data_IF_334950480950
#
_entry.id   IF_334950480950
#
_cell.length_a   1.000
_cell.length_b   1.000
_cell.length_c   1.000
_cell.angle_alpha   90.00
_cell.angle_beta   90.00
_cell.angle_gamma   90.00
#
_symmetry.space_group_name_H-M   'P 1'
#
loop_
_entity.id
_entity.type
_entity.pdbx_description
1 polymer ?
#
# COMPACT_ATOMS: atom_id res chain seq x y z
N UNK A 1 40.89 -37.98 15.26
CA UNK A 1 39.89 -37.21 16.02
C UNK A 1 39.90 -36.00 14.77
N UNK A 2 38.94 -36.28 13.84
CA UNK A 2 38.79 -34.83 12.79
C UNK A 2 37.79 -34.20 13.45
N UNK A 3 38.00 -32.69 13.82
CA UNK A 3 37.20 -32.08 14.29
C UNK A 3 36.52 -31.21 12.97
N UNK A 4 35.36 -32.01 12.07
CA UNK A 4 34.71 -31.47 11.14
C UNK A 4 34.04 -29.87 11.87
N UNK A 5 34.61 -28.79 12.04
CA UNK A 5 34.38 -27.49 11.84
C UNK A 5 33.50 -27.12 10.65
N UNK A 6 32.76 -27.94 10.44
CA UNK A 6 31.09 -26.82 9.57
C UNK A 6 30.90 -25.63 10.42
N UNK A 7 32.18 -24.73 9.67
CA UNK A 7 30.80 -23.19 10.05
C UNK A 7 29.88 -23.17 8.81
N UNK A 8 28.53 -23.33 9.80
CA UNK A 8 27.11 -22.87 9.30
C UNK A 8 27.68 -22.02 8.81
N UNK A 9 27.11 -21.69 7.41
CA UNK A 9 27.39 -20.71 6.63
C UNK A 9 26.12 -19.67 6.96
N UNK A 10 26.31 -18.45 7.54
CA UNK A 10 25.36 -17.33 7.80
C UNK A 10 24.40 -17.53 6.39
N UNK A 11 23.53 -17.49 6.67
CA UNK A 11 23.11 -17.10 4.83
C UNK A 11 21.62 -15.79 5.50
N UNK A 12 22.05 -15.31 4.83
CA UNK A 12 21.15 -13.86 5.05
C UNK A 12 19.61 -14.00 4.79
N UNK A 13 18.88 -13.05 5.70
CA UNK A 13 17.26 -13.70 5.32
C UNK A 13 16.70 -13.64 4.37
N UNK A 14 16.89 -12.76 3.72
CA UNK A 14 16.20 -11.81 2.53
C UNK A 14 17.00 -13.36 1.46
N UNK A 15 17.65 -14.54 1.60
CA UNK A 15 17.71 -15.69 0.58
C UNK A 15 17.16 -16.78 1.40
N UNK A 16 17.01 -16.78 2.52
CA UNK A 16 16.05 -17.55 3.19
C UNK A 16 14.61 -17.45 2.84
N UNK A 17 14.16 -16.22 2.81
CA UNK A 17 12.72 -15.68 2.35
C UNK A 17 12.68 -15.80 0.58
N UNK A 18 13.61 -16.08 -0.12
CA UNK A 18 13.53 -16.10 -1.59
C UNK A 18 13.40 -17.38 -1.99
N UNK A 19 14.20 -18.53 -0.75
CA UNK A 19 14.21 -19.76 -0.97
C UNK A 19 12.59 -20.48 -0.33
N UNK A 20 12.28 -19.70 0.92
CA UNK A 20 11.12 -19.92 1.22
C UNK A 20 9.74 -20.38 -0.07
N UNK A 21 9.82 -18.92 -0.71
CA UNK A 21 8.76 -18.22 -1.55
C UNK A 21 9.29 -19.28 -2.81
N UNK A 22 10.64 -20.10 -3.32
CA UNK A 22 10.76 -20.91 -4.32
C UNK A 22 9.86 -21.79 -4.23
N UNK A 23 10.25 -22.68 -2.85
CA UNK A 23 9.62 -24.05 -2.36
C UNK A 23 7.92 -23.77 -1.90
N UNK A 24 7.64 -22.95 -1.64
CA UNK A 24 6.03 -22.69 -1.27
C UNK A 24 5.25 -22.66 -2.34
N UNK A 25 5.91 -21.57 -3.44
CA UNK A 25 4.89 -21.19 -4.70
C UNK A 25 5.28 -22.19 -6.06
N UNK A 26 6.27 -22.85 -5.72
CA UNK A 26 6.72 -23.48 -6.80
C UNK A 26 7.38 -22.62 -8.09
N UNK A 27 7.49 -23.48 -9.10
CA UNK A 27 8.29 -22.47 -10.55
C UNK A 27 7.35 -22.21 -10.88
N UNK A 28 7.44 -20.41 -10.79
CA UNK A 28 6.51 -19.73 -11.52
C UNK A 28 7.86 -18.84 -12.57
N UNK A 29 6.74 -18.76 -14.04
CA UNK A 29 7.08 -17.66 -14.85
C UNK A 29 7.99 -16.18 -14.63
N UNK A 30 7.15 -15.74 -13.48
CA UNK A 30 7.08 -14.44 -13.10
C UNK A 30 6.40 -14.84 -11.68
N UNK A 31 7.41 -14.16 -10.45
CA UNK A 31 7.27 -13.42 -9.32
C UNK A 31 6.93 -12.47 -9.20
N UNK A 32 5.74 -11.63 -8.63
CA UNK A 32 5.46 -10.33 -7.97
C UNK A 32 5.81 -9.98 -6.63
N UNK A 33 7.05 -9.62 -6.73
CA UNK A 33 7.07 -8.58 -4.88
C UNK A 33 6.45 -7.08 -4.87
N UNK A 34 5.54 -7.11 -4.45
CA UNK A 34 4.80 -6.11 -3.51
C UNK A 34 4.84 -4.67 -2.79
N UNK A 35 5.36 -3.83 -2.38
CA UNK A 35 5.06 -2.77 -1.32
C UNK A 35 4.72 -1.59 -1.66
N UNK A 36 4.45 -0.98 -0.50
CA UNK A 36 4.10 0.10 -0.71
C UNK A 36 3.40 1.10 0.67
N UNK A 37 3.04 2.64 0.20
CA UNK A 37 2.60 3.12 1.59
C UNK A 37 1.88 4.90 0.80
N UNK A 38 0.94 4.37 2.30
CA UNK A 38 0.32 5.95 1.45
C UNK A 38 1.27 7.41 1.44
N UNK A 39 0.99 8.49 1.00
CA UNK A 39 2.05 9.96 0.48
C UNK A 39 1.84 10.51 1.51
N UNK A 40 1.25 10.34 2.69
CA UNK A 40 0.40 11.23 3.80
C UNK A 40 1.27 12.10 4.59
N UNK A 41 2.57 12.10 4.28
CA UNK A 41 3.97 13.25 4.77
C UNK A 41 5.11 12.88 4.30
N UNK A 42 6.33 13.77 4.68
CA UNK A 42 7.73 13.26 4.70
C UNK A 42 7.81 11.79 4.86
N UNK A 43 8.43 11.11 3.57
CA UNK A 43 8.78 9.72 3.79
C UNK A 43 10.18 9.77 4.56
N UNK A 44 10.33 9.30 5.32
CA UNK A 44 11.45 8.65 6.48
C UNK A 44 12.18 7.87 6.37
N UNK A 45 13.12 7.71 7.06
CA UNK A 45 14.05 5.91 6.87
C UNK A 45 13.44 4.86 7.94
N UNK A 46 12.10 5.21 8.31
CA UNK A 46 11.13 3.68 8.98
C UNK A 46 9.73 3.65 7.89
N UNK A 47 10.01 4.71 6.76
CA UNK A 47 9.22 4.27 5.82
C UNK A 47 10.06 3.66 4.64
N UNK A 48 11.19 4.05 4.23
CA UNK A 48 12.23 3.34 3.46
C UNK A 48 12.54 1.98 4.25
N UNK A 49 12.70 1.38 5.36
CA UNK A 49 12.81 0.32 5.30
C UNK A 49 11.44 -0.85 5.13
N UNK A 50 10.42 -0.48 4.40
CA UNK A 50 9.47 -1.29 3.99
C UNK A 50 10.13 -1.48 2.86
N UNK A 51 10.25 -0.59 1.71
CA UNK A 51 10.76 -0.80 0.35
C UNK A 51 11.91 -1.68 0.20
N UNK A 52 12.78 -1.25 1.13
CA UNK A 52 14.34 -1.89 1.05
C UNK A 52 14.37 -3.56 1.45
N UNK A 53 13.20 -3.88 2.42
CA UNK A 53 13.00 -5.15 2.42
C UNK A 53 12.16 -5.77 1.54
N UNK A 54 11.51 -5.57 0.87
CA UNK A 54 11.13 -6.18 -0.36
C UNK A 54 12.40 -6.10 -1.29
N UNK A 55 12.97 -4.81 -1.48
CA UNK A 55 14.02 -4.96 -2.70
C UNK A 55 15.07 -6.34 -2.60
N UNK A 56 15.45 -6.31 -1.22
CA UNK A 56 16.64 -7.26 -0.81
C UNK A 56 15.94 -8.90 -1.26
N UNK A 57 14.78 -8.53 -0.97
CA UNK A 57 13.99 -10.69 -1.62
C UNK A 57 14.28 -10.39 -2.88
N UNK A 58 13.56 -9.60 -3.59
CA UNK A 58 13.02 -9.54 -5.05
C UNK A 58 15.02 -9.78 -5.73
N UNK A 59 16.13 -9.11 -5.15
CA UNK A 59 17.36 -9.47 -5.75
C UNK A 59 17.53 -10.71 -5.24
N UNK A 60 17.47 -11.28 -4.12
CA UNK A 60 17.65 -12.91 -3.69
C UNK A 60 17.00 -13.52 -4.48
N UNK A 61 15.44 -13.15 -5.14
CA UNK A 61 14.84 -14.32 -6.07
C UNK A 61 15.34 -14.14 -7.88
N UNK A 62 16.04 -12.83 -7.82
CA UNK A 62 16.68 -12.39 -9.21
C UNK A 62 18.33 -13.19 -9.01
N UNK A 63 18.71 -13.61 -8.21
CA UNK A 63 20.15 -14.02 -8.34
C UNK A 63 20.11 -15.76 -8.08
N UNK A 64 18.81 -15.94 -7.89
CA UNK A 64 18.76 -17.47 -8.23
C UNK A 64 17.65 -17.57 -9.96
N UNK A 65 18.20 -16.62 -10.68
CA UNK A 65 17.44 -16.95 -12.30
C UNK A 65 15.95 -16.34 -12.30
N UNK A 66 15.23 -16.06 -10.95
CA UNK A 66 13.66 -16.19 -11.08
C UNK A 66 13.73 -14.73 -11.93
N UNK A 67 12.35 -14.72 -12.73
CA UNK A 67 11.93 -13.22 -13.09
C UNK A 67 11.29 -12.81 -12.28
N UNK A 68 11.33 -11.47 -12.00
CA UNK A 68 10.72 -10.66 -10.65
C UNK A 68 10.00 -9.59 -11.05
N UNK A 69 9.20 -9.46 -11.03
CA UNK A 69 8.02 -7.76 -11.01
C UNK A 69 7.93 -7.32 -9.81
N UNK A 70 8.28 -6.25 -9.28
CA UNK A 70 8.94 -5.57 -8.31
C UNK A 70 7.62 -4.32 -8.17
N UNK A 71 6.83 -4.18 -7.20
CA UNK A 71 5.69 -3.32 -7.77
C UNK A 71 5.98 -1.96 -6.59
N UNK A 72 5.89 -1.20 -6.47
CA UNK A 72 5.51 0.31 -5.42
C UNK A 72 4.90 0.46 -5.39
N UNK A 73 3.28 0.12 -4.80
CA UNK A 73 2.26 1.43 -4.71
C UNK A 73 2.25 2.37 -3.39
N UNK A 74 1.48 3.29 -4.17
CA UNK A 74 1.38 5.03 -3.88
C UNK A 74 0.22 4.80 -3.51
N UNK A 75 -0.59 4.22 -2.04
CA UNK A 75 -2.11 4.77 -2.02
C UNK A 75 -2.20 5.90 -1.63
N UNK A 76 -1.90 6.83 -2.78
CA UNK A 76 -2.42 8.35 -3.01
C UNK A 76 -3.76 8.40 -3.14
N UNK A 77 -5.08 7.54 -3.25
CA UNK A 77 -6.22 7.46 -3.02
C UNK A 77 -6.69 7.66 -1.34
N UNK A 78 -5.91 7.92 -0.47
CA UNK A 78 -6.24 7.56 0.92
C UNK A 78 -7.17 9.18 1.19
N UNK A 79 -7.50 8.99 2.42
CA UNK A 79 -8.12 10.01 2.86
C UNK A 79 -6.96 10.56 3.83
N UNK A 80 -6.82 12.30 3.09
CA UNK A 80 -6.10 13.26 4.42
C UNK A 80 -6.74 13.38 5.71
N UNK A 81 -5.97 12.72 6.47
CA UNK A 81 -7.10 12.49 8.16
C UNK A 81 -6.36 13.38 8.81
N UNK A 82 -5.23 14.08 8.53
CA UNK A 82 -4.07 14.56 9.85
C UNK A 82 -3.16 15.60 9.00
N UNK A 83 -3.21 16.84 9.44
CA UNK A 83 -2.04 17.70 9.06
C UNK A 83 -0.72 17.40 9.51
N UNK A 84 0.47 16.91 8.87
CA UNK A 84 1.52 16.43 9.72
C UNK A 84 1.86 18.15 10.41
N UNK A 85 2.59 18.24 11.43
CA UNK A 85 3.32 19.40 12.31
C UNK A 85 4.31 20.06 11.82
N UNK A 86 4.67 19.31 10.59
CA UNK A 86 6.48 19.62 10.11
C UNK A 86 5.77 20.29 8.17
N UNK A 87 4.73 20.10 8.37
CA UNK A 87 4.28 20.85 6.62
C UNK A 87 3.75 22.41 6.94
N UNK A 88 4.31 23.05 5.70
CA UNK A 88 3.49 25.07 5.85
C UNK A 88 2.91 24.70 5.56
N UNK A 89 1.86 26.06 5.67
CA UNK A 89 0.71 26.55 5.53
C UNK A 89 -0.61 25.60 6.05
N UNK A 90 -0.12 25.26 7.53
CA UNK A 90 -1.59 24.07 8.25
C UNK A 90 -2.80 24.91 7.84
N UNK A 91 -3.04 26.24 7.68
CA UNK A 91 -4.58 26.26 7.79
C UNK A 91 -5.44 25.77 6.18
N UNK A 92 -4.04 26.15 5.32
CA UNK A 92 -4.65 25.61 4.03
C UNK A 92 -4.66 24.13 3.79
N UNK A 93 -3.98 23.72 4.71
CA UNK A 93 -4.05 21.76 4.91
C UNK A 93 -5.46 21.65 5.47
N UNK A 94 -5.46 22.18 6.57
CA UNK A 94 -6.59 22.18 8.00
C UNK A 94 -7.81 21.71 6.30
N UNK A 95 -8.28 22.95 5.46
CA UNK A 95 -9.37 22.52 4.64
C UNK A 95 -9.42 21.92 3.89
N UNK A 96 -8.17 20.78 3.89
CA UNK A 96 -8.14 19.81 2.74
C UNK A 96 -8.86 18.85 3.89
N UNK A 97 -8.65 18.73 4.71
CA UNK A 97 -9.06 17.47 5.84
C UNK A 97 -10.57 16.65 5.40
N UNK A 98 -10.50 15.09 5.27
CA UNK A 98 -11.20 14.35 4.54
C UNK A 98 -11.14 13.95 3.08
N UNK A 99 -10.07 15.22 2.06
CA UNK A 99 -9.92 14.57 0.95
C UNK A 99 -9.02 14.01 0.69
N UNK A 100 -9.24 12.85 -0.89
CA UNK A 100 -8.48 12.47 -0.96
C UNK A 100 -6.85 12.88 -1.39
N UNK A 101 -5.98 12.40 -0.80
CA UNK A 101 -4.63 13.10 -0.87
C UNK A 101 -3.90 13.71 -2.16
N UNK A 102 -4.50 13.11 -3.04
CA UNK A 102 -4.07 13.89 -4.62
C UNK A 102 -4.82 15.23 -4.88
N UNK A 103 -6.12 15.18 -4.10
CA UNK A 103 -6.94 16.53 -4.05
C UNK A 103 -6.34 17.55 -3.30
N UNK A 104 -5.64 17.20 -2.17
CA UNK A 104 -4.79 18.17 -1.54
C UNK A 104 -3.61 18.92 -2.30
N UNK A 105 -3.92 20.37 -1.79
CA UNK A 105 -2.20 21.45 -3.01
C UNK A 105 -1.54 20.87 -2.01
N UNK A 106 -0.14 20.76 -2.57
CA UNK A 106 1.18 21.23 -2.51
C UNK A 106 1.37 22.50 -2.31
N UNK A 107 1.73 22.76 -0.62
CA UNK A 107 1.96 23.81 -0.38
C UNK A 107 3.30 24.66 -0.40
N UNK A 108 4.21 24.29 -1.46
CA UNK A 108 5.75 24.39 -1.76
C UNK A 108 5.24 24.96 -2.63
N UNK A 109 4.66 24.86 -3.86
CA UNK A 109 4.38 24.60 -4.84
C UNK A 109 5.31 24.53 -6.49
N UNK A 110 5.99 23.03 -5.69
CA UNK A 110 6.92 22.65 -6.32
C UNK A 110 5.87 21.57 -6.96
N UNK A 111 5.28 20.96 -7.02
CA UNK A 111 4.26 19.42 -7.42
C UNK A 111 3.16 19.84 -7.60
N UNK A 112 2.21 19.29 -8.55
CA UNK A 112 0.92 18.89 -8.79
C UNK A 112 -0.23 19.00 -7.31
N UNK A 113 0.46 18.26 -6.41
CA UNK A 113 -0.57 17.77 -5.42
C UNK A 113 0.36 17.41 -4.30
N UNK A 114 0.03 17.42 -3.13
CA UNK A 114 0.44 17.23 -1.78
C UNK A 114 0.84 15.57 -1.63
N UNK A 115 0.08 14.96 -2.29
CA UNK A 115 0.58 13.39 -2.98
C UNK A 115 1.82 13.63 -3.80
N UNK A 116 1.57 13.96 -4.61
CA UNK A 116 2.78 14.13 -6.01
C UNK A 116 4.15 15.08 -5.32
N UNK A 117 3.98 16.09 -4.66
CA UNK A 117 5.14 15.97 -3.57
C UNK A 117 5.94 15.09 -3.13
N UNK A 118 5.28 13.89 -2.18
CA UNK A 118 5.66 13.04 -1.27
C UNK A 118 6.46 12.24 -2.43
N UNK A 119 5.49 11.84 -3.45
CA UNK A 119 6.44 10.52 -3.84
C UNK A 119 7.66 10.92 -5.19
N UNK A 120 7.40 12.17 -5.42
CA UNK A 120 8.69 13.01 -6.25
C UNK A 120 10.18 12.83 -5.54
N UNK A 121 9.64 12.94 -4.40
CA UNK A 121 11.02 12.89 -3.14
C UNK A 121 11.38 11.36 -2.81
N UNK A 122 10.72 10.53 -3.15
CA UNK A 122 10.93 9.21 -2.83
C UNK A 122 11.25 8.47 -3.98
N UNK A 123 10.49 8.57 -5.27
CA UNK A 123 11.07 7.94 -6.21
C UNK A 123 12.65 9.05 -7.16
N UNK A 124 12.64 10.37 -6.74
CA UNK A 124 14.49 10.61 -7.27
C UNK A 124 15.13 9.94 -6.54
N UNK A 125 15.03 9.60 -5.10
CA UNK A 125 16.02 9.08 -4.13
C UNK A 125 16.41 7.55 -4.38
N UNK A 126 15.31 6.32 -4.59
CA UNK A 126 15.17 5.03 -4.94
C UNK A 126 16.27 4.89 -5.86
N UNK A 127 16.33 5.24 -7.28
CA UNK A 127 17.37 4.89 -7.94
C UNK A 127 18.84 5.14 -7.74
N UNK A 128 19.14 5.95 -6.76
CA UNK A 128 20.80 6.47 -6.03
C UNK A 128 21.23 5.03 -5.79
N UNK A 129 20.07 4.36 -4.84
CA UNK A 129 20.45 3.00 -3.76
C UNK A 129 20.49 1.80 -4.92
N UNK A 130 20.00 2.37 -6.18
CA UNK A 130 19.91 1.01 -6.75
C UNK A 130 18.17 0.21 -6.66
N UNK A 131 17.04 0.78 -6.31
CA UNK A 131 16.17 -0.05 -6.07
C UNK A 131 15.00 0.99 -7.39
N UNK A 132 14.21 0.16 -8.10
CA UNK A 132 13.73 0.70 -9.31
C UNK A 132 12.61 -0.37 -9.35
N UNK A 133 11.70 -0.11 -9.01
CA UNK A 133 9.87 -0.52 -9.09
C UNK A 133 9.47 -0.01 -9.72
N UNK A 134 8.19 -1.26 -10.43
CA UNK A 134 7.66 -0.02 -11.44
C UNK A 134 6.65 0.46 -10.58
N UNK A 135 6.08 1.99 -10.23
CA UNK A 135 5.26 2.52 -9.48
C UNK A 135 4.09 2.54 -10.44
N UNK A 136 2.86 1.86 -8.71
CA UNK A 136 1.67 1.73 -9.19
C UNK A 136 0.50 3.39 -8.15
N UNK A 137 0.21 3.87 -9.43
CA UNK A 137 -0.75 5.19 -8.74
C UNK A 137 -1.71 4.62 -8.15
N UNK A 138 -2.65 4.40 -6.87
CA UNK A 138 -4.12 4.35 -7.34
C UNK A 138 -5.43 4.67 -7.23
N UNK A 139 -4.72 5.84 -6.81
CA UNK A 139 -5.94 7.43 -7.88
C UNK A 139 -5.99 6.91 -9.31
N UNK A 140 -5.23 7.18 -10.01
CA UNK A 140 -5.34 6.79 -11.46
C UNK A 140 -6.25 5.09 -11.39
N UNK A 141 -5.66 4.11 -10.84
CA UNK A 141 -6.53 2.93 -11.08
C UNK A 141 -7.70 2.84 -10.72
N UNK A 142 -7.88 3.04 -9.68
CA UNK A 142 -9.82 3.74 -9.44
C UNK A 142 -10.24 4.49 -10.01
N UNK A 143 -9.82 5.75 -10.87
CA UNK A 143 -10.51 6.39 -12.07
C UNK A 143 -10.45 5.76 -13.24
N UNK A 144 -9.52 5.01 -13.45
CA UNK A 144 -9.54 4.43 -14.74
C UNK A 144 -10.61 2.77 -14.37
N UNK A 145 -11.34 2.63 -13.47
CA UNK A 145 -12.21 1.86 -12.88
C UNK A 145 -11.56 0.27 -13.19
N UNK A 146 -10.12 0.07 -12.75
CA UNK A 146 -9.59 -1.24 -12.87
C UNK A 146 -10.11 -2.27 -11.55
N UNK A 147 -10.90 -1.46 -10.35
CA UNK A 147 -11.30 -2.29 -9.76
C UNK A 147 -12.48 -2.46 -9.28
N UNK A 148 -13.18 -1.90 -10.00
CA UNK A 148 -14.58 -1.94 -10.22
C UNK A 148 -15.23 -3.39 -10.05
N UNK A 149 -14.96 -4.47 -10.78
CA UNK A 149 -15.50 -6.00 -10.92
C UNK A 149 -14.84 -6.56 -9.00
N UNK A 150 -13.74 -6.31 -8.90
CA UNK A 150 -13.55 -6.51 -7.38
C UNK A 150 -14.14 -5.94 -6.26
N UNK A 151 -14.61 -4.37 -6.68
CA UNK A 151 -15.64 -3.95 -5.75
C UNK A 151 -17.21 -4.23 -5.39
N UNK A 152 -17.49 -4.63 -6.56
CA UNK A 152 -18.73 -5.54 -6.33
C UNK A 152 -19.20 -6.87 -5.81
N UNK A 153 -17.52 -7.03 -6.40
CA UNK A 153 -17.80 -8.71 -5.52
C UNK A 153 -17.59 -8.70 -3.94
N UNK A 154 -17.18 -7.53 -3.68
CA UNK A 154 -16.65 -7.34 -2.19
C UNK A 154 -18.32 -7.21 -1.79
N UNK A 155 -18.80 -5.88 -2.33
CA UNK A 155 -20.31 -5.45 -1.86
C UNK A 155 -21.60 -6.55 -1.95
N UNK A 156 -21.23 -7.54 -3.06
CA UNK A 156 -22.41 -8.35 -2.60
C UNK A 156 -22.19 -9.77 -1.35
N UNK A 157 -21.07 -9.80 -1.21
CA UNK A 157 -20.31 -10.43 -0.36
C UNK A 157 -20.23 -9.86 0.93
N UNK A 158 -20.76 -8.60 1.16
CA UNK A 158 -20.39 -8.49 2.16
C UNK A 158 -20.40 -8.49 3.91
N UNK A 159 -21.45 -9.30 3.81
CA UNK A 159 -21.88 -9.84 5.31
C UNK A 159 -21.03 -11.23 5.36
N UNK A 160 -20.28 -12.14 4.18
CA UNK A 160 -19.40 -13.12 4.49
C UNK A 160 -18.27 -12.15 4.70
N UNK A 161 -17.43 -11.15 4.25
CA UNK A 161 -16.24 -10.55 4.54
C UNK A 161 -16.82 -9.66 6.30
N UNK A 162 -17.62 -9.87 6.33
CA UNK A 162 -18.15 -9.00 8.07
C UNK A 162 -17.50 -10.40 8.94
N UNK A 163 -18.65 -11.93 8.94
CA UNK A 163 -18.49 -12.62 9.16
C UNK A 163 -16.66 -13.39 9.20
N UNK A 164 -15.76 -13.40 8.38
CA UNK A 164 -14.63 -13.38 8.12
C UNK A 164 -13.73 -12.44 8.84
N UNK A 165 -13.91 -11.36 8.92
CA UNK A 165 -13.28 -10.35 9.71
C UNK A 165 -13.56 -10.54 11.08
N UNK A 166 -14.57 -11.06 11.64
CA UNK A 166 -14.90 -11.00 13.04
C UNK A 166 -13.93 -12.31 13.36
N UNK A 167 -13.83 -13.10 13.49
CA UNK A 167 -13.39 -14.71 13.55
C UNK A 167 -11.57 -14.07 14.02
N UNK A 168 -11.44 -13.10 13.52
CA UNK A 168 -9.92 -12.62 13.19
C UNK A 168 -9.86 -10.94 14.51
N UNK A 169 -10.94 -10.33 14.75
CA UNK A 169 -11.01 -9.07 15.57
C UNK A 169 -10.79 -9.77 17.39
N UNK A 170 -10.38 -8.93 18.04
CA UNK A 170 -11.04 -9.52 19.37
C UNK A 170 -12.28 -9.05 19.42
N UNK A 171 -12.62 -9.19 21.06
CA UNK A 171 -13.90 -8.99 21.32
C UNK A 171 -14.35 -7.27 21.57
N UNK A 172 -13.59 -6.81 21.83
CA UNK A 172 -13.59 -5.48 21.83
C UNK A 172 -13.85 -4.82 20.50
N UNK A 173 -13.46 -5.07 19.16
CA UNK A 173 -13.76 -4.73 18.18
C UNK A 173 -14.55 -5.68 16.71
N UNK A 174 -15.30 -6.71 17.56
CA UNK A 174 -15.90 -7.63 16.67
C UNK A 174 -17.08 -6.40 16.20
N UNK A 175 -17.55 -6.72 15.00
CA UNK A 175 -18.94 -5.62 14.53
C UNK A 175 -20.00 -6.92 14.95
N UNK A 176 -21.04 -6.06 15.66
CA UNK A 176 -22.58 -6.90 16.33
C UNK A 176 -23.38 -7.12 14.84
N UNK A 177 -23.92 -8.19 15.26
CA UNK A 177 -24.80 -8.80 14.32
C UNK A 177 -26.02 -7.51 13.11
N UNK A 178 -26.43 -7.04 13.80
CA UNK A 178 -27.13 -5.77 13.16
C UNK A 178 -26.68 -4.65 12.62
N UNK A 179 -24.98 -4.39 12.70
CA UNK A 179 -23.88 -3.64 12.39
C UNK A 179 -23.71 -3.65 10.60
N UNK A 180 -24.21 -3.06 10.16
CA UNK A 180 -23.62 -3.07 8.34
C UNK A 180 -22.63 -2.99 8.11
N UNK A 181 -21.69 -4.18 7.47
CA UNK A 181 -20.59 -3.55 7.12
C UNK A 181 -19.99 -3.29 5.54
N UNK A 182 -19.64 -2.06 5.12
CA UNK A 182 -19.83 -1.74 3.57
C UNK A 182 -18.04 -1.60 3.61
N UNK A 183 -17.60 -2.53 2.81
CA UNK A 183 -15.63 -2.68 2.48
C UNK A 183 -15.06 -1.48 1.53
N UNK A 184 -16.32 -0.99 0.99
CA UNK A 184 -15.74 0.20 0.48
C UNK A 184 -16.17 1.70 1.13
N UNK A 185 -15.44 2.54 0.42
CA UNK A 185 -16.28 3.97 1.05
C UNK A 185 -15.65 4.96 -0.31
N UNK A 186 -16.52 6.02 -0.17
CA UNK A 186 -16.79 6.97 -1.83
C UNK A 186 -16.40 8.33 -1.07
N UNK A 187 -15.65 8.90 -2.00
CA UNK A 187 -15.85 10.32 -1.82
C UNK A 187 -16.58 11.17 -2.69
N UNK A 188 -17.30 12.03 -1.87
CA UNK A 188 -18.84 12.89 -2.01
C UNK A 188 -18.18 12.86 -3.75
N UNK A 189 -18.92 13.63 -4.94
CA UNK A 189 -18.82 14.08 -6.25
C UNK A 189 -19.18 15.75 -5.71
N UNK A 190 -19.80 15.78 -4.74
CA UNK A 190 -19.63 17.39 -4.71
C UNK A 190 -18.91 18.24 -3.74
N UNK A 191 -18.27 17.61 -2.94
CA UNK A 191 -17.79 18.03 -1.95
C UNK A 191 -15.80 17.77 -1.61
N UNK A 192 -16.28 16.41 -2.08
CA UNK A 192 -14.59 15.56 -2.55
C UNK A 192 -14.10 15.00 -0.89
N UNK A 193 -15.27 15.09 -0.29
CA UNK A 193 -14.85 14.46 0.86
C UNK A 193 -15.43 13.17 1.59
N UNK A 194 -14.65 12.11 2.49
CA UNK A 194 -15.22 11.11 2.26
C UNK A 194 -16.13 10.77 3.44
N UNK A 195 -17.35 11.83 3.77
CA UNK A 195 -18.18 11.84 4.44
C UNK A 195 -19.38 11.13 3.96
N UNK A 196 -19.40 10.49 2.99
CA UNK A 196 -20.52 9.46 2.53
C UNK A 196 -20.77 8.72 3.17
N UNK A 197 -22.21 8.08 3.57
CA UNK A 197 -22.63 6.73 4.33
C UNK A 197 -23.20 6.05 3.32
N UNK A 198 -23.03 4.89 2.56
CA UNK A 198 -23.28 3.88 2.36
C UNK A 198 -24.73 3.29 2.79
N UNK A 199 -25.98 3.65 2.09
CA UNK A 199 -27.03 3.01 2.64
C UNK A 199 -27.59 1.81 2.25
N UNK A 200 -27.15 1.50 0.46
CA UNK A 200 -27.85 0.55 0.03
C UNK A 200 -26.88 0.33 -1.42
N UNK A 201 -27.17 -0.86 -1.65
CA UNK A 201 -26.12 -1.66 -3.04
C UNK A 201 -27.23 -2.37 -3.64
N UNK A 202 -27.62 -1.87 -5.04
CA UNK A 202 -28.54 -2.00 -6.14
C UNK A 202 -28.08 -3.46 -6.83
N UNK A 203 -26.65 -4.01 -6.79
CA UNK A 203 -25.91 -4.49 -7.31
C UNK A 203 -25.05 -4.00 -9.02
N UNK A 204 -25.10 -2.79 -9.03
CA UNK A 204 -24.90 -2.20 -10.35
C UNK A 204 -23.35 -1.64 -9.95
#
# INVERSE_FOLDING_TARGET
MSNNNEKTKLVHWADQCADKIIRERGDLDLYTCASGITPSGTVHIGNFREIISVDLVVRALRSRGKNVRFIYSWDDYDVFRKVPKNMPEQETLEQHLRFPITLVPDTTGRDSSYARHHEVDVESQLPRVGIHPEYLYQSERYRANMYTEGMKIALQNRNRLKEILNRYRDDAHKMSDDEEYWPTAAFCCKCNKDTTEMVEYDGE
#
